data_IF_492108902807
#
_entry.id   IF_492108902807
#
_cell.length_a   1.000
_cell.length_b   1.000
_cell.length_c   1.000
_cell.angle_alpha   90.00
_cell.angle_beta   90.00
_cell.angle_gamma   90.00
#
_symmetry.space_group_name_H-M   'P 1'
#
loop_
_entity.id
_entity.type
_entity.pdbx_description
1 polymer ?
#
# COMPACT_ATOMS: atom_id res chain seq x y z
N UNK A 1 39.51 24.52 4.01
CA UNK A 1 38.55 23.84 3.27
C UNK A 1 38.52 22.00 4.75
N UNK A 2 37.75 23.29 6.02
CA UNK A 2 37.90 22.28 7.07
C UNK A 2 36.37 21.76 7.63
N UNK A 3 35.31 22.96 6.72
CA UNK A 3 34.00 23.03 7.42
C UNK A 3 33.09 21.32 6.42
N UNK A 4 33.88 21.17 5.47
CA UNK A 4 32.78 20.23 4.43
C UNK A 4 33.20 18.44 5.07
N UNK A 5 34.37 18.92 6.38
CA UNK A 5 34.30 17.39 7.13
C UNK A 5 33.53 16.59 8.00
N UNK A 6 33.09 18.14 8.75
CA UNK A 6 32.33 17.69 10.13
C UNK A 6 30.66 17.33 9.38
N UNK A 7 30.65 17.44 8.26
CA UNK A 7 29.15 17.47 8.02
C UNK A 7 28.67 15.87 7.68
N UNK A 8 30.00 15.31 7.19
CA UNK A 8 30.16 13.75 6.12
C UNK A 8 30.41 13.11 7.33
N UNK A 9 30.36 13.19 8.60
CA UNK A 9 30.73 12.24 10.26
C UNK A 9 29.87 12.44 10.85
N UNK A 10 29.20 13.75 10.88
CA UNK A 10 27.93 13.56 11.90
C UNK A 10 26.11 12.82 11.10
N UNK A 11 26.38 12.51 9.86
CA UNK A 11 25.49 11.24 9.45
C UNK A 11 25.81 9.92 9.61
N UNK A 12 26.49 9.32 10.10
CA UNK A 12 26.79 7.81 10.21
C UNK A 12 26.46 7.43 12.33
N UNK A 13 25.94 8.49 12.50
CA UNK A 13 25.73 8.55 14.31
C UNK A 13 24.36 8.67 14.20
N UNK A 14 23.33 7.87 13.88
CA UNK A 14 21.85 8.23 14.03
C UNK A 14 21.36 8.21 15.32
N UNK A 15 21.31 9.29 15.70
CA UNK A 15 20.38 10.29 16.81
C UNK A 15 20.12 11.45 16.11
N UNK A 16 18.13 11.67 16.25
CA UNK A 16 18.09 12.73 16.02
C UNK A 16 16.66 12.09 16.47
N UNK A 17 16.18 12.33 17.50
CA UNK A 17 14.92 12.06 18.24
C UNK A 17 14.29 13.65 18.45
N UNK A 18 13.14 13.22 17.44
CA UNK A 18 12.02 14.41 16.65
C UNK A 18 11.30 14.57 15.97
N UNK A 19 9.90 15.31 15.98
CA UNK A 19 8.72 14.70 15.67
C UNK A 19 8.55 14.33 13.69
N UNK A 20 8.84 13.92 13.91
CA UNK A 20 8.79 12.60 12.40
C UNK A 20 8.39 13.34 10.97
N UNK A 21 8.41 14.54 10.19
CA UNK A 21 7.84 15.12 9.51
C UNK A 21 8.49 14.41 7.74
N UNK A 22 7.81 13.24 7.31
CA UNK A 22 8.71 12.76 6.86
C UNK A 22 8.27 12.87 5.43
N UNK A 23 9.54 13.54 4.47
CA UNK A 23 9.35 13.60 2.99
C UNK A 23 8.84 12.80 2.39
N UNK A 24 7.49 12.84 1.43
CA UNK A 24 7.05 12.37 0.74
C UNK A 24 8.13 11.97 -0.45
N UNK A 25 9.18 11.12 -0.61
CA UNK A 25 9.94 10.69 -1.62
C UNK A 25 8.68 9.10 -1.63
N UNK A 26 8.54 9.39 -3.40
CA UNK A 26 7.76 8.00 -3.74
C UNK A 26 8.66 6.77 -3.69
N UNK A 27 8.97 6.09 -2.70
CA UNK A 27 9.94 5.00 -2.95
C UNK A 27 8.86 3.58 -2.52
N UNK A 28 8.72 2.93 -3.36
CA UNK A 28 8.43 1.49 -2.86
C UNK A 28 8.64 1.42 -1.73
N UNK A 29 7.42 1.39 -0.35
CA UNK A 29 7.80 1.01 0.60
C UNK A 29 7.50 -0.71 0.86
N UNK A 30 8.58 -2.10 1.10
CA UNK A 30 8.67 -3.03 0.87
C UNK A 30 7.50 -3.00 1.81
N UNK A 31 6.56 -4.46 1.41
CA UNK A 31 5.29 -5.20 2.10
C UNK A 31 5.49 -5.70 3.69
N UNK A 32 5.29 -4.88 4.14
CA UNK A 32 5.08 -5.82 5.54
C UNK A 32 3.43 -6.66 5.64
N UNK A 33 3.92 -7.56 6.68
CA UNK A 33 2.88 -8.44 7.37
C UNK A 33 1.62 -8.19 7.49
N UNK A 34 1.45 -6.70 7.63
CA UNK A 34 -0.47 -5.83 7.69
C UNK A 34 -0.54 -5.61 6.31
N UNK A 35 -0.06 -5.54 5.46
CA UNK A 35 -0.11 -5.25 4.06
C UNK A 35 -1.04 -6.11 3.64
N UNK A 36 -1.11 -7.46 3.58
CA UNK A 36 -2.00 -8.68 2.88
C UNK A 36 -2.98 -8.25 3.25
N UNK A 37 -2.94 -8.49 5.32
CA UNK A 37 -4.23 -8.23 6.20
C UNK A 37 -5.60 -7.24 5.35
N UNK A 38 -4.57 -6.34 5.76
CA UNK A 38 -5.37 -4.66 4.81
C UNK A 38 -5.74 -5.15 3.47
N UNK A 39 -5.14 -5.70 2.01
CA UNK A 39 -5.92 -6.17 1.11
C UNK A 39 -6.82 -6.70 1.21
N UNK A 40 -6.86 -8.42 2.09
CA UNK A 40 -7.82 -9.22 1.82
C UNK A 40 -8.75 -8.06 2.61
N UNK A 41 -8.78 -7.38 3.73
CA UNK A 41 -10.00 -6.62 4.03
C UNK A 41 -11.09 -5.33 3.16
N UNK A 42 -10.01 -4.87 2.56
CA UNK A 42 -10.15 -4.38 1.39
C UNK A 42 -11.28 -5.30 0.59
N UNK A 43 -10.47 -6.03 -0.05
CA UNK A 43 -10.98 -7.26 -1.23
C UNK A 43 -12.33 -7.50 -1.27
N UNK A 44 -12.27 -8.16 0.36
CA UNK A 44 -13.65 -8.85 0.84
C UNK A 44 -14.32 -7.58 1.54
N UNK A 45 -14.53 -6.43 1.16
CA UNK A 45 -14.86 -5.06 1.70
C UNK A 45 -16.80 -5.28 1.24
N UNK A 46 -17.52 -4.82 1.11
CA UNK A 46 -19.17 -4.82 0.86
C UNK A 46 -18.46 -4.06 -0.50
N UNK A 47 -17.95 -2.93 -0.84
CA UNK A 47 -17.46 -2.53 -2.30
C UNK A 47 -16.82 -2.83 -3.06
N UNK A 48 -16.65 -4.47 -2.70
CA UNK A 48 -15.08 -4.72 -3.51
C UNK A 48 -15.63 -6.39 -4.26
N UNK A 49 -16.45 -6.81 -2.92
CA UNK A 49 -16.60 -8.46 -3.11
C UNK A 49 -17.24 -8.69 -3.79
N UNK A 50 -18.32 -7.60 -4.73
CA UNK A 50 -18.98 -8.00 -5.96
C UNK A 50 -18.38 -7.96 -7.07
N UNK A 51 -16.87 -7.02 -6.98
CA UNK A 51 -16.39 -7.02 -8.38
C UNK A 51 -15.20 -7.27 -8.58
N UNK A 52 -15.30 -8.68 -7.10
CA UNK A 52 -13.78 -9.11 -7.34
C UNK A 52 -13.55 -9.83 -9.21
N UNK A 53 -14.71 -10.11 -10.00
CA UNK A 53 -14.82 -11.00 -10.86
C UNK A 53 -13.82 -9.49 -12.06
N UNK A 54 -14.16 -8.44 -11.71
CA UNK A 54 -13.46 -7.25 -12.47
C UNK A 54 -11.78 -7.68 -12.21
N UNK A 55 -11.21 -8.02 -11.23
CA UNK A 55 -9.76 -8.03 -11.32
C UNK A 55 -8.94 -8.58 -11.86
N UNK A 56 -9.10 -9.70 -13.07
CA UNK A 56 -8.44 -9.77 -14.02
C UNK A 56 -9.76 -9.80 -15.20
N UNK A 57 -10.27 -8.57 -15.45
CA UNK A 57 -11.41 -8.04 -16.08
C UNK A 57 -10.54 -7.84 -17.27
N UNK A 58 -10.90 -7.84 -18.65
CA UNK A 58 -10.21 -7.71 -20.17
C UNK A 58 -10.67 -6.31 -20.38
N UNK A 59 -9.47 -5.25 -20.32
CA UNK A 59 -9.48 -4.44 -21.15
C UNK A 59 -10.04 -4.16 -22.20
N UNK A 60 -11.48 -3.31 -22.56
CA UNK A 60 -12.12 -2.96 -23.94
C UNK A 60 -11.56 -2.35 -25.01
N UNK A 61 -11.66 -2.17 -25.81
CA UNK A 61 -10.64 -1.68 -26.82
C UNK A 61 -10.57 -0.24 -26.81
N UNK A 62 -12.06 0.40 -26.32
CA UNK A 62 -11.89 1.82 -25.80
C UNK A 62 -10.82 1.76 -24.90
N UNK A 63 -10.73 1.02 -23.75
CA UNK A 63 -9.20 1.23 -22.61
C UNK A 63 -8.50 1.06 -23.23
N UNK A 64 -7.79 0.22 -24.06
CA UNK A 64 -6.71 -0.18 -25.06
C UNK A 64 -6.40 1.42 -25.63
N UNK A 65 -7.49 1.68 -26.40
CA UNK A 65 -7.30 3.06 -27.30
C UNK A 65 -6.92 3.80 -26.51
N UNK A 66 -7.09 4.58 -25.01
CA UNK A 66 -7.16 5.41 -24.39
C UNK A 66 -5.69 4.60 -23.16
N UNK A 67 -4.63 3.84 -23.90
CA UNK A 67 -3.40 3.42 -23.17
C UNK A 67 -3.96 3.19 -21.56
N UNK A 68 -5.22 2.53 -21.27
CA UNK A 68 -5.34 1.87 -20.55
C UNK A 68 -4.91 0.44 -20.04
N UNK A 69 -3.92 0.14 -19.16
CA UNK A 69 -3.79 -1.00 -18.57
C UNK A 69 -4.34 -1.86 -17.69
N UNK A 70 -4.45 -3.08 -17.06
CA UNK A 70 -4.76 -3.73 -16.30
C UNK A 70 -4.73 -2.99 -14.72
N UNK A 71 -3.96 -2.50 -14.60
CA UNK A 71 -3.41 -1.72 -13.01
C UNK A 71 -4.02 -0.28 -13.30
N UNK A 72 -3.93 0.20 -14.25
CA UNK A 72 -4.69 1.49 -14.72
C UNK A 72 -6.21 0.92 -14.55
N UNK A 73 -7.12 0.42 -14.20
CA UNK A 73 -8.04 0.05 -14.95
C UNK A 73 -9.09 0.64 -13.39
N UNK A 74 -10.78 1.25 -13.70
CA UNK A 74 -11.42 1.22 -12.52
C UNK A 74 -11.34 1.09 -11.32
N UNK A 75 -11.63 -0.63 -11.50
CA UNK A 75 -11.18 -1.31 -10.30
C UNK A 75 -9.87 -1.03 -9.58
N UNK A 76 -8.67 -1.20 -9.79
CA UNK A 76 -7.02 -0.89 -9.32
C UNK A 76 -7.24 0.42 -8.47
N UNK A 77 -7.79 1.45 -9.70
CA UNK A 77 -7.99 2.61 -8.91
C UNK A 77 -8.48 2.91 -8.10
N UNK A 78 -10.07 2.38 -7.83
CA UNK A 78 -10.71 2.78 -6.56
C UNK A 78 -10.06 1.78 -5.54
N UNK A 79 -9.67 0.49 -6.11
CA UNK A 79 -9.12 -0.34 -4.90
C UNK A 79 -7.89 0.44 -3.94
N UNK A 80 -6.99 0.97 -4.90
CA UNK A 80 -6.14 1.87 -4.07
C UNK A 80 -6.42 2.77 -2.95
N UNK A 81 -7.64 3.61 -3.67
CA UNK A 81 -8.11 4.52 -2.56
C UNK A 81 -8.56 3.90 -1.48
N UNK A 82 -9.38 3.21 -1.41
CA UNK A 82 -10.48 2.59 -0.66
C UNK A 82 -8.48 1.70 0.38
N UNK A 83 -7.93 1.25 -0.31
CA UNK A 83 -6.60 0.95 0.45
C UNK A 83 -5.76 1.96 1.51
N UNK A 84 -5.34 3.02 0.40
CA UNK A 84 -5.20 4.58 1.51
C UNK A 84 -6.08 4.45 2.64
N UNK A 85 -7.12 4.77 2.51
CA UNK A 85 -8.25 5.08 3.12
C UNK A 85 -8.27 4.78 4.52
N UNK A 86 -8.65 5.57 5.63
CA UNK A 86 -8.55 5.41 7.25
C UNK A 86 -10.28 4.57 7.63
N UNK A 87 -10.35 4.41 6.72
CA UNK A 87 -11.40 2.98 7.15
C UNK A 87 -11.35 2.38 8.23
N UNK A 88 -12.37 2.33 8.98
CA UNK A 88 -12.12 1.47 10.41
C UNK A 88 -11.95 -0.19 9.71
N UNK A 89 -13.00 -0.45 8.77
CA UNK A 89 -13.44 -1.96 8.42
C UNK A 89 -11.99 -2.14 7.76
N UNK A 90 -11.06 -1.08 7.32
CA UNK A 90 -9.87 -1.90 6.44
C UNK A 90 -8.60 -2.43 7.05
N UNK A 91 -8.62 -1.75 8.70
CA UNK A 91 -8.23 -1.36 9.62
C UNK A 91 -7.95 -2.79 10.73
N UNK A 92 -9.58 -3.43 10.51
CA UNK A 92 -9.31 -4.31 11.67
C UNK A 92 -8.98 -6.02 11.11
N UNK A 93 -8.27 -6.27 12.51
CA UNK A 93 -7.72 -8.14 12.78
C UNK A 93 -9.23 -8.88 13.13
N UNK A 94 -9.97 -9.61 12.49
CA UNK A 94 -10.64 -10.32 12.17
C UNK A 94 -10.34 -11.37 13.27
N UNK A 95 -8.82 -12.32 13.46
CA UNK A 95 -8.62 -13.82 13.61
C UNK A 95 -8.11 -13.11 15.34
N UNK A 96 -7.89 -14.41 16.46
CA UNK A 96 -7.46 -14.51 17.55
C UNK A 96 -6.83 -15.24 17.60
N UNK A 97 -6.26 -15.92 16.28
CA UNK A 97 -4.82 -16.89 16.05
C UNK A 97 -3.38 -15.93 17.15
N UNK A 98 -3.33 -16.59 17.48
CA UNK A 98 -1.51 -15.85 18.28
C UNK A 98 -0.39 -15.21 17.06
N UNK A 99 -0.53 -16.26 15.74
CA UNK A 99 0.48 -16.02 14.68
C UNK A 99 0.00 -14.54 13.96
N UNK A 100 -0.89 -13.95 14.26
CA UNK A 100 -1.32 -12.33 13.95
C UNK A 100 -1.51 -11.51 14.78
N UNK A 101 -1.16 -11.71 16.42
CA UNK A 101 -0.99 -11.04 17.62
C UNK A 101 -0.12 -10.16 16.98
N UNK A 102 1.09 -9.84 16.18
CA UNK A 102 1.93 -8.97 15.75
C UNK A 102 1.55 -8.17 14.38
N UNK A 103 0.52 -8.26 13.96
CA UNK A 103 -0.38 -7.81 12.64
C UNK A 103 -1.34 -6.46 13.23
N UNK A 104 -1.27 -5.54 12.60
CA UNK A 104 -1.95 -4.15 12.54
C UNK A 104 -2.59 -4.20 11.74
N UNK A 105 -3.73 -4.03 10.80
CA UNK A 105 -4.13 -3.55 9.46
C UNK A 105 -4.39 -2.19 9.32
N UNK A 106 -4.57 -1.57 10.64
CA UNK A 106 -4.40 -0.30 10.64
C UNK A 106 -2.90 0.85 10.37
N UNK A 107 -2.20 0.20 10.02
CA UNK A 107 -0.78 0.45 9.94
C UNK A 107 -0.75 0.71 8.51
N UNK A 108 -1.13 1.47 7.81
CA UNK A 108 -1.40 2.16 6.28
C UNK A 108 0.19 1.91 5.38
N UNK A 109 -0.05 1.47 5.25
CA UNK A 109 2.28 0.96 4.10
C UNK A 109 1.31 1.44 3.05
N UNK A 110 1.69 2.87 2.30
CA UNK A 110 1.14 3.28 0.93
C UNK A 110 2.30 2.24 -0.30
N UNK A 111 1.42 1.54 -0.99
CA UNK A 111 1.40 1.14 -1.98
C UNK A 111 0.93 1.38 -3.17
N UNK A 112 1.60 1.38 -4.92
CA UNK A 112 0.42 1.92 -5.64
C UNK A 112 -0.28 0.71 -6.25
N UNK A 113 -1.01 1.11 -7.15
CA UNK A 113 -2.18 -0.06 -7.66
C UNK A 113 -1.78 -0.86 -8.55
N UNK A 114 -0.10 -1.19 -9.38
CA UNK A 114 0.30 -1.74 -9.72
C UNK A 114 0.83 -2.90 -8.84
N UNK A 115 1.81 -2.25 -7.46
CA UNK A 115 1.97 -3.06 -6.70
C UNK A 115 0.86 -4.00 -5.84
N UNK A 116 -0.58 -3.29 -5.41
CA UNK A 116 -1.41 -3.87 -4.94
C UNK A 116 -1.85 -4.74 -5.46
N UNK A 117 -1.61 -4.95 -6.91
CA UNK A 117 -2.34 -6.14 -8.27
C UNK A 117 -1.32 -7.05 -7.62
N UNK A 118 0.06 -6.74 -7.61
CA UNK A 118 1.10 -8.03 -8.13
C UNK A 118 0.76 -8.63 -6.35
N UNK A 119 0.88 -8.17 -5.47
CA UNK A 119 0.33 -8.62 -4.11
C UNK A 119 -0.76 -9.63 -3.90
N UNK A 120 -1.98 -9.30 -4.78
CA UNK A 120 -3.08 -10.32 -5.07
C UNK A 120 -2.51 -11.58 -5.70
N UNK A 121 -1.48 -11.49 -6.40
CA UNK A 121 -1.17 -12.15 -7.76
C UNK A 121 0.22 -13.49 -7.04
N UNK A 122 0.94 -12.71 -5.87
CA UNK A 122 2.06 -13.17 -4.75
C UNK A 122 1.02 -14.37 -4.22
#
# INVERSE_FOLDING_TARGET
>A
MQQKRVFTEMQRLGVEDGPSKIPVAAGIKRRTRHCMIRLLNVMFSETFAGRVHEIDGKPTRTELDSNQTHASSSFWTGFHDAYLSDQAEFGKLNSTLPLFAKCNPAIIVPHDAAKLRDMWKD
#
